data_IF_021832281438
#
_entry.id   IF_021832281438
#
_cell.length_a   1.000
_cell.length_b   1.000
_cell.length_c   1.000
_cell.angle_alpha   90.00
_cell.angle_beta   90.00
_cell.angle_gamma   90.00
#
_symmetry.space_group_name_H-M   'P 1'
#
loop_
_entity.id
_entity.type
_entity.pdbx_description
1 polymer ?
#
# COMPACT_ATOMS: atom_id res chain seq x y z
N UNK A 1 -19.69 7.76 -0.19
CA UNK A 1 -20.75 8.01 -1.44
C UNK A 1 -20.98 9.51 -1.40
N UNK A 2 -20.99 10.69 -0.73
CA UNK A 2 -21.06 12.12 -1.25
C UNK A 2 -20.59 12.37 -2.68
N UNK A 3 -19.27 12.14 -2.52
CA UNK A 3 -18.39 11.96 -4.31
C UNK A 3 -18.86 11.59 -5.01
N UNK A 4 -18.86 10.34 -4.94
CA UNK A 4 -19.53 9.36 -6.34
C UNK A 4 -20.59 10.08 -7.06
N UNK A 5 -21.66 10.47 -6.14
CA UNK A 5 -23.55 11.35 -6.53
C UNK A 5 -23.07 11.81 -6.98
N UNK A 6 -21.83 13.32 -6.05
CA UNK A 6 -21.98 14.69 -6.82
C UNK A 6 -20.82 14.82 -7.85
N UNK A 7 -20.22 14.36 -7.94
CA UNK A 7 -19.05 14.22 -9.19
C UNK A 7 -19.19 12.45 -10.07
N UNK A 8 -20.11 12.11 -10.82
CA UNK A 8 -20.87 11.15 -11.52
C UNK A 8 -19.50 10.66 -12.96
N UNK A 9 -19.04 11.77 -12.86
CA UNK A 9 -17.64 11.96 -14.49
C UNK A 9 -16.32 11.60 -13.37
N UNK A 10 -16.44 11.36 -12.36
CA UNK A 10 -14.87 11.41 -11.61
C UNK A 10 -14.67 9.85 -11.21
N UNK A 11 -13.75 9.65 -11.48
CA UNK A 11 -13.23 8.44 -10.43
C UNK A 11 -12.85 8.67 -9.43
N UNK A 12 -13.92 7.46 -8.57
CA UNK A 12 -13.19 7.80 -6.42
C UNK A 12 -12.45 6.68 -6.38
N UNK A 13 -11.82 6.86 -6.05
CA UNK A 13 -11.06 5.35 -4.83
C UNK A 13 -10.38 5.73 -4.09
N UNK A 14 -9.71 5.18 -2.81
CA UNK A 14 -9.25 4.71 -1.67
C UNK A 14 -8.00 4.28 -1.67
N UNK A 15 -7.51 4.76 -0.32
CA UNK A 15 -5.78 4.13 -0.08
C UNK A 15 -5.94 3.53 1.45
N UNK A 16 -6.93 2.73 2.09
CA UNK A 16 -7.53 2.08 3.22
C UNK A 16 -6.08 1.22 3.57
N UNK A 17 -5.53 1.43 4.81
CA UNK A 17 -4.86 0.20 5.40
C UNK A 17 -5.83 -1.14 5.80
N UNK A 18 -5.57 -2.24 4.86
CA UNK A 18 -6.44 -3.48 5.18
C UNK A 18 -5.78 -3.58 6.81
N UNK A 19 -5.10 -3.81 7.30
CA UNK A 19 -4.70 -4.16 8.74
C UNK A 19 -5.29 -3.40 9.91
N UNK A 20 -5.86 -2.18 9.64
CA UNK A 20 -6.50 -0.93 10.68
C UNK A 20 -8.36 -1.38 10.41
N UNK A 21 -8.57 -1.86 9.25
CA UNK A 21 -10.03 -2.08 9.40
C UNK A 21 -10.63 -2.61 10.15
N UNK A 22 -12.07 -1.91 10.66
CA UNK A 22 -12.61 -2.54 11.38
C UNK A 22 -13.36 -3.89 11.19
N UNK A 23 -13.32 -4.53 12.30
CA UNK A 23 -14.02 -6.31 12.26
C UNK A 23 -15.15 -6.10 11.57
N UNK A 24 -16.44 -5.59 11.60
CA UNK A 24 -17.54 -5.22 10.81
C UNK A 24 -17.27 -4.82 9.19
N UNK A 25 -16.28 -4.71 8.66
CA UNK A 25 -16.16 -4.37 7.57
C UNK A 25 -16.21 -5.56 6.52
N UNK A 26 -16.80 -5.44 5.14
CA UNK A 26 -17.45 -6.33 4.51
C UNK A 26 -16.75 -7.28 3.86
N UNK A 27 -16.66 -8.73 4.33
CA UNK A 27 -16.06 -9.34 3.65
C UNK A 27 -14.62 -9.87 4.19
N UNK A 28 -14.39 -8.98 5.68
CA UNK A 28 -12.70 -9.01 6.23
C UNK A 28 -12.37 -10.00 6.89
N UNK A 29 -13.59 -10.82 7.41
CA UNK A 29 -12.85 -12.58 8.15
C UNK A 29 -12.68 -13.01 6.76
N UNK A 30 -12.61 -13.22 5.38
CA UNK A 30 -12.31 -13.94 4.09
C UNK A 30 -10.34 -14.62 5.13
N UNK A 31 -10.24 -16.11 4.82
CA UNK A 31 -8.83 -16.10 5.33
C UNK A 31 -8.30 -17.18 4.19
N UNK A 32 -8.52 -16.69 2.91
CA UNK A 32 -7.75 -17.36 1.54
C UNK A 32 -6.48 -16.83 1.90
N UNK A 33 -5.42 -17.79 1.57
CA UNK A 33 -4.42 -17.88 2.30
C UNK A 33 -3.52 -16.68 0.86
N UNK A 34 -3.60 -16.58 -0.22
CA UNK A 34 -3.11 -16.17 -1.08
C UNK A 34 -3.60 -14.16 -0.45
N UNK A 35 -2.77 -13.54 -0.66
CA UNK A 35 -3.01 -12.17 0.16
C UNK A 35 -3.69 -11.73 -1.25
N UNK A 36 -3.28 -11.62 -2.21
CA UNK A 36 -4.00 -10.63 -3.67
C UNK A 36 -5.10 -11.37 -3.66
N UNK A 37 -5.59 -12.84 -4.15
CA UNK A 37 -6.85 -13.78 -4.05
C UNK A 37 -7.96 -12.98 -2.90
N UNK A 38 -7.22 -13.12 -1.80
CA UNK A 38 -8.06 -12.52 -0.72
C UNK A 38 -8.68 -11.28 -0.42
N UNK A 39 -7.38 -10.10 -0.99
CA UNK A 39 -7.71 -9.01 -0.64
C UNK A 39 -9.11 -8.35 -1.94
N UNK A 40 -8.48 -9.61 -3.23
CA UNK A 40 -9.67 -9.02 -4.42
C UNK A 40 -10.77 -9.65 -4.17
N UNK A 41 -11.03 -10.62 -3.24
CA UNK A 41 -12.32 -11.07 -2.83
C UNK A 41 -13.33 -9.72 -2.03
N UNK A 42 -12.25 -9.58 -0.58
CA UNK A 42 -13.05 -8.83 -0.10
C UNK A 42 -13.07 -7.05 -0.83
N UNK A 43 -12.69 -6.80 -1.40
CA UNK A 43 -12.49 -5.45 -2.59
C UNK A 43 -13.43 -5.88 -3.13
N UNK A 44 -13.88 -6.59 -3.59
CA UNK A 44 -15.35 -6.75 -4.99
C UNK A 44 -16.33 -6.95 -3.94
N UNK A 45 -16.33 -7.68 -2.56
CA UNK A 45 -17.73 -7.71 -1.56
C UNK A 45 -17.96 -6.09 -1.06
N UNK A 46 -16.75 -5.11 -1.14
CA UNK A 46 -17.28 -3.72 -0.66
C UNK A 46 -17.45 -2.82 -1.61
N UNK A 47 -17.21 -3.15 -3.19
CA UNK A 47 -17.42 -2.87 -4.20
C UNK A 47 -19.16 -2.76 -4.68
N UNK A 48 -19.52 -4.25 -4.47
CA UNK A 48 -21.10 -4.40 -4.50
C UNK A 48 -21.96 -3.91 -3.30
N UNK A 49 -21.29 -3.48 -2.22
CA UNK A 49 -21.84 -2.59 -0.69
C UNK A 49 -22.24 -1.45 -1.40
N UNK A 50 -20.97 -0.72 -1.64
CA UNK A 50 -21.29 0.83 -2.19
C UNK A 50 -21.85 0.84 -3.38
N UNK A 51 -22.35 0.05 -4.42
CA UNK A 51 -22.74 -0.16 -5.12
C UNK A 51 -22.26 0.88 -6.52
N UNK A 52 -21.75 1.94 -6.35
CA UNK A 52 -21.34 3.29 -7.14
C UNK A 52 -20.69 2.73 -8.34
N UNK A 53 -20.79 3.46 -9.40
CA UNK A 53 -20.21 2.69 -11.16
C UNK A 53 -18.55 3.47 -11.13
N UNK A 54 -19.00 4.47 -10.63
CA UNK A 54 -17.40 5.45 -10.78
C UNK A 54 -16.69 5.73 -9.32
N UNK A 55 -16.84 4.22 -8.23
CA UNK A 55 -16.60 3.85 -7.21
C UNK A 55 -15.57 2.73 -7.13
N UNK A 56 -14.15 3.01 -7.21
CA UNK A 56 -13.45 1.16 -7.31
C UNK A 56 -12.58 1.29 -6.00
N UNK A 57 -13.07 0.47 -4.53
CA UNK A 57 -12.61 0.92 -3.28
C UNK A 57 -10.93 -0.07 -3.54
N UNK A 58 -10.19 0.19 -2.77
CA UNK A 58 -9.05 0.07 -3.08
C UNK A 58 -8.19 -0.20 -1.77
N UNK A 59 -7.50 -1.13 -0.99
CA UNK A 59 -6.65 -1.49 0.25
C UNK A 59 -5.39 -1.30 -0.08
N UNK A 60 -4.67 -0.41 0.56
CA UNK A 60 -3.25 -0.67 0.90
C UNK A 60 -3.16 -2.11 1.52
N UNK A 61 -2.78 -2.81 1.26
CA UNK A 61 -2.10 -4.00 1.93
C UNK A 61 -1.21 -3.91 2.88
N UNK A 62 -0.62 -3.08 3.01
CA UNK A 62 -0.09 -2.50 4.18
C UNK A 62 -0.07 -1.09 4.56
N UNK A 63 0.64 -0.20 5.66
CA UNK A 63 1.23 1.38 5.55
C UNK A 63 1.39 1.65 4.31
N UNK A 64 1.32 2.89 4.26
CA UNK A 64 2.27 3.76 2.63
C UNK A 64 3.65 3.17 3.27
N UNK A 65 4.36 3.09 3.88
CA UNK A 65 5.66 2.89 4.18
C UNK A 65 6.22 1.23 3.75
N UNK A 66 5.25 0.32 3.35
CA UNK A 66 5.44 -0.74 2.61
C UNK A 66 5.52 -0.63 1.51
N UNK A 67 5.15 0.52 0.57
CA UNK A 67 5.34 0.55 -0.81
C UNK A 67 6.82 1.37 -1.38
N UNK A 68 7.68 2.20 0.24
CA UNK A 68 8.48 2.75 0.37
C UNK A 68 10.11 1.62 0.17
N UNK A 69 9.64 0.57 0.00
CA UNK A 69 10.53 -0.71 0.57
C UNK A 69 10.57 -1.08 -1.60
N UNK A 70 9.73 -0.67 -2.32
CA UNK A 70 9.58 -1.02 -3.78
C UNK A 70 11.29 -0.12 -4.55
N UNK A 71 12.03 0.67 -4.19
CA UNK A 71 13.28 1.21 -4.38
C UNK A 71 13.82 1.46 -3.23
N UNK A 72 14.93 0.49 -2.36
CA UNK A 72 15.54 0.53 -1.37
C UNK A 72 16.47 2.06 -1.60
N UNK A 73 17.40 1.71 -2.77
CA UNK A 73 18.07 2.82 -3.03
C UNK A 73 17.64 4.18 -2.73
N UNK A 74 16.54 4.57 -3.04
CA UNK A 74 15.86 6.27 -2.47
C UNK A 74 16.20 6.50 -1.42
N UNK A 75 16.39 5.45 -0.36
CA UNK A 75 16.74 5.53 0.98
C UNK A 75 18.35 6.48 1.71
N UNK A 76 19.06 6.16 0.58
CA UNK A 76 20.51 7.11 0.72
C UNK A 76 20.02 8.55 0.59
N UNK A 77 18.70 9.16 0.32
CA UNK A 77 18.34 10.39 0.24
C UNK A 77 18.08 10.80 2.08
N UNK A 78 18.29 9.76 3.02
CA UNK A 78 17.79 10.46 4.67
C UNK A 78 18.46 9.77 5.58
N UNK A 79 19.20 8.21 4.99
CA UNK A 79 19.97 7.26 5.68
C UNK A 79 21.38 7.30 5.27
N UNK A 80 22.07 6.36 6.00
CA UNK A 80 23.63 6.08 5.34
C UNK A 80 23.41 4.44 4.84
N UNK A 81 24.85 4.08 4.08
CA UNK A 81 24.97 2.79 3.13
C UNK A 81 24.24 1.47 4.24
N UNK A 82 24.80 1.41 5.27
CA UNK A 82 24.36 0.55 6.34
C UNK A 82 22.98 0.29 6.50
N UNK A 83 22.01 1.36 6.84
CA UNK A 83 20.92 1.47 6.32
C UNK A 83 20.18 0.73 5.51
N UNK A 84 20.53 1.66 5.07
CA UNK A 84 20.06 0.95 3.29
C UNK A 84 20.47 -0.47 2.86
N UNK A 85 21.46 -0.72 3.42
CA UNK A 85 21.91 -2.48 3.40
C UNK A 85 21.10 -3.25 4.07
N UNK A 86 20.44 -2.56 4.86
CA UNK A 86 19.55 -3.16 6.19
C UNK A 86 17.68 -3.07 5.38
N UNK A 87 17.54 -2.14 4.78
CA UNK A 87 16.13 -2.31 3.91
C UNK A 87 15.97 -2.89 2.92
N UNK A 88 16.97 -3.32 2.26
CA UNK A 88 17.41 -3.76 0.80
C UNK A 88 17.09 -5.22 1.21
N UNK A 89 17.89 -6.04 2.73
CA UNK A 89 18.29 -7.03 3.13
C UNK A 89 16.43 -7.61 3.77
N UNK A 90 15.47 -6.48 4.50
CA UNK A 90 14.62 -6.48 4.98
C UNK A 90 13.41 -6.86 3.47
N UNK A 91 13.74 -5.95 2.54
CA UNK A 91 13.09 -6.39 1.28
C UNK A 91 13.42 -7.52 0.35
N UNK A 92 14.27 -8.42 0.44
CA UNK A 92 14.33 -9.35 -0.33
C UNK A 92 14.10 -10.40 0.57
N UNK A 93 13.37 -10.60 2.12
CA UNK A 93 12.94 -11.56 2.90
C UNK A 93 11.79 -11.67 2.39
N UNK A 94 11.03 -10.52 1.21
CA UNK A 94 9.85 -11.06 1.01
C UNK A 94 9.68 -11.11 -0.62
N UNK A 95 8.38 -11.75 -1.46
CA UNK A 95 8.15 -11.67 -2.55
C UNK A 95 7.67 -10.18 -2.99
N UNK A 96 7.17 -9.37 -2.60
CA UNK A 96 6.96 -8.36 -2.92
C UNK A 96 6.73 -7.31 -1.82
N UNK A 97 6.92 -5.93 -1.98
CA UNK A 97 6.61 -4.89 -0.74
C UNK A 97 5.25 -5.36 -0.14
N UNK A 98 4.22 -5.44 -0.74
CA UNK A 98 2.85 -6.21 -0.76
C UNK A 98 2.82 -7.00 0.47
N UNK A 99 4.09 -7.90 0.03
CA UNK A 99 3.68 -8.98 1.50
C UNK A 99 4.81 -8.55 2.69
N UNK A 100 5.09 -7.29 2.81
CA UNK A 100 6.36 -7.14 4.17
C UNK A 100 4.95 -7.08 4.91
N UNK A 101 4.90 -8.26 5.93
CA UNK A 101 4.00 -8.39 6.92
C UNK A 101 4.12 -7.53 8.38
N UNK A 102 2.70 -7.32 8.85
CA UNK A 102 2.91 -6.93 10.18
C UNK A 102 2.45 -7.88 11.09
N UNK A 103 3.10 -8.04 12.28
CA UNK A 103 2.86 -7.84 13.70
C UNK A 103 3.04 -6.43 13.98
N UNK A 104 2.18 -6.20 15.03
CA UNK A 104 2.46 -4.99 15.80
C UNK A 104 3.65 -4.08 15.83
N UNK A 105 4.76 -4.74 15.92
CA UNK A 105 6.35 -4.38 16.20
C UNK A 105 6.60 -5.04 14.91
N UNK A 106 6.47 -5.68 13.95
CA UNK A 106 7.05 -5.89 12.62
C UNK A 106 6.12 -4.84 10.95
N UNK A 107 5.55 -3.90 11.72
CA UNK A 107 4.77 -2.95 10.41
C UNK A 107 6.05 -2.32 9.86
N UNK A 108 5.79 -2.39 8.45
CA UNK A 108 6.70 -1.15 7.67
C UNK A 108 7.13 0.18 8.60
N UNK A 109 6.34 0.77 8.82
CA UNK A 109 6.95 1.79 9.67
C UNK A 109 7.59 1.77 10.74
N UNK A 110 7.39 0.72 11.70
CA UNK A 110 7.89 -0.15 13.12
C UNK A 110 9.77 -0.08 12.38
N UNK A 111 9.65 -0.59 11.40
CA UNK A 111 10.97 -1.19 10.55
C UNK A 111 11.94 -0.03 10.51
N UNK A 112 11.02 0.85 9.90
CA UNK A 112 12.07 2.29 9.11
C UNK A 112 12.08 3.53 10.31
N UNK A 113 11.06 3.09 11.43
CA UNK A 113 11.28 4.28 12.74
C UNK A 113 12.84 3.48 13.77
N UNK A 114 12.70 1.99 13.45
CA UNK A 114 14.14 1.37 14.19
C UNK A 114 15.19 1.72 13.18
N UNK A 115 15.04 1.72 11.87
CA UNK A 115 16.64 1.79 11.62
C UNK A 115 16.71 2.97 11.34
N UNK A 116 16.08 4.58 11.00
CA UNK A 116 16.49 5.17 10.78
C UNK A 116 16.15 5.84 11.51
N UNK A 117 17.10 6.74 12.59
CA UNK A 117 17.25 7.65 13.58
C UNK A 117 16.42 9.12 13.06
N UNK A 118 15.12 9.24 14.04
CA UNK A 118 14.23 10.63 13.11
C UNK A 118 13.37 10.67 12.57
N UNK A 119 13.39 8.91 11.75
CA UNK A 119 12.44 9.01 10.68
C UNK A 119 11.03 9.89 10.71
N UNK A 120 10.62 10.74 9.86
CA UNK A 120 9.88 11.42 9.90
C UNK A 120 8.52 11.13 8.74
N UNK A 121 7.35 10.69 9.21
CA UNK A 121 6.75 9.93 8.45
C UNK A 121 6.31 10.46 7.19
N UNK A 122 5.71 11.56 7.30
CA UNK A 122 4.93 12.23 6.47
C UNK A 122 6.32 13.03 5.71
N UNK A 123 7.39 13.64 5.87
CA UNK A 123 7.84 14.65 5.19
C UNK A 123 8.96 13.75 4.42
N UNK A 124 9.67 12.45 5.49
CA UNK A 124 10.76 11.13 4.84
C UNK A 124 9.81 10.51 3.86
N UNK A 125 8.46 9.86 3.93
CA UNK A 125 7.55 8.95 3.20
C UNK A 125 7.26 10.07 1.55
N UNK A 126 6.88 11.05 2.00
CA UNK A 126 6.74 12.40 0.63
C UNK A 126 8.09 12.02 -0.63
N UNK A 127 9.59 12.75 0.34
CA UNK A 127 10.14 12.87 -0.23
C UNK A 127 10.98 11.58 -0.79
N UNK A 128 11.02 10.46 -0.16
CA UNK A 128 11.20 9.17 -0.76
C UNK A 128 10.16 8.96 -2.43
N UNK A 129 8.55 8.74 -1.86
CA UNK A 129 7.96 8.43 -3.08
C UNK A 129 7.93 9.30 -4.18
N UNK A 130 8.87 10.42 -3.94
CA UNK A 130 8.45 11.26 -4.65
C UNK A 130 10.00 10.63 -5.86
N UNK A 131 11.20 10.93 -4.98
CA UNK A 131 12.42 10.41 -5.72
C UNK A 131 11.98 8.88 -7.03
N UNK A 132 11.63 7.48 -5.76
CA UNK A 132 11.32 6.44 -6.31
C UNK A 132 10.41 6.81 -7.49
N UNK A 133 9.29 7.56 -7.65
CA UNK A 133 8.21 7.66 -8.89
C UNK A 133 7.59 6.31 -9.00
N UNK A 134 6.35 6.78 -9.80
CA UNK A 134 4.98 6.01 -9.97
C UNK A 134 5.80 4.17 -10.69
N UNK A 135 6.59 4.26 -11.63
CA UNK A 135 6.96 3.01 -12.43
C UNK A 135 7.72 2.15 -11.07
N UNK A 136 8.52 2.88 -10.62
CA UNK A 136 9.28 1.88 -9.56
C UNK A 136 8.46 0.87 -8.80
N UNK A 137 7.10 1.69 -8.10
CA UNK A 137 6.44 1.29 -7.20
C UNK A 137 5.66 0.01 -8.06
N UNK A 138 5.04 0.76 -9.28
CA UNK A 138 4.09 -0.18 -10.37
C UNK A 138 5.01 -1.73 -10.58
N UNK A 139 6.44 -1.53 -10.95
CA UNK A 139 7.35 -2.13 -10.94
C UNK A 139 6.71 -3.38 -10.01
N UNK A 140 7.15 -3.30 -8.49
CA UNK A 140 7.92 -4.13 -7.68
C UNK A 140 5.88 -4.31 -6.72
N UNK A 141 4.97 -3.97 -6.75
CA UNK A 141 3.50 -3.68 -6.30
C UNK A 141 2.53 -4.63 -7.13
N UNK A 142 2.40 -5.21 -7.58
CA UNK A 142 1.34 -5.75 -8.35
C UNK A 142 -0.10 -5.54 -8.33
N UNK A 143 -0.37 -5.37 -6.81
CA UNK A 143 -1.75 -5.05 -6.51
C UNK A 143 -2.15 -3.83 -6.50
N UNK A 144 -1.28 -2.81 -6.23
CA UNK A 144 -0.89 -1.26 -6.38
C UNK A 144 -0.87 -0.90 -7.79
N UNK A 145 -0.29 -1.48 -8.55
CA UNK A 145 -0.25 -1.90 -10.36
C UNK A 145 -1.19 -1.59 -10.60
N UNK A 146 -2.09 -2.76 -10.46
CA UNK A 146 -3.33 -3.60 -10.93
C UNK A 146 -4.69 -2.07 -10.75
N UNK A 147 -4.50 -1.66 -9.61
CA UNK A 147 -5.48 -0.39 -9.29
C UNK A 147 -5.15 1.15 -10.06
N UNK A 148 -3.52 1.08 -9.93
CA UNK A 148 -3.43 2.31 -11.55
C UNK A 148 -3.59 1.86 -12.52
N UNK A 149 -3.74 0.97 -12.78
CA UNK A 149 -4.26 0.68 -14.66
C UNK A 149 -5.51 0.78 -14.62
N UNK A 150 -6.49 -0.12 -13.37
CA UNK A 150 -7.83 0.13 -13.73
C UNK A 150 -8.33 1.66 -13.75
N UNK A 151 -7.72 1.94 -12.90
CA UNK A 151 -7.88 3.90 -13.16
C UNK A 151 -7.91 4.64 -14.36
N UNK A 152 -6.61 4.44 -14.76
CA UNK A 152 -5.99 4.80 -16.13
C UNK A 152 -6.80 4.25 -17.17
N UNK A 153 -7.89 3.05 -17.27
CA UNK A 153 -8.64 2.48 -18.00
C UNK A 153 -9.98 2.62 -17.50
N UNK A 154 -10.36 3.56 -16.96
CA UNK A 154 -11.58 4.15 -16.43
C UNK A 154 -12.07 4.78 -17.65
#
# INVERSE_FOLDING_TARGET
>A
MILCKSHPHEYVTTMFDYYAMPSDTPGISDATPDIFERIEKIESIINEDIGERNCRFHFMLHEFEGILFSEPNTFHLIANDGIVGEIQRIRNDFETPEHINNSPETAPSKRLEALIPGYAKVKNGTQLSEAMGLGAIMAQCPHFKKWIEDMVAW
#
